data_IF_738094692487
#
_entry.id   IF_738094692487
#
_cell.length_a   1.000
_cell.length_b   1.000
_cell.length_c   1.000
_cell.angle_alpha   90.00
_cell.angle_beta   90.00
_cell.angle_gamma   90.00
#
_symmetry.space_group_name_H-M   'P 1'
#
loop_
_entity.id
_entity.type
_entity.pdbx_description
1 polymer ?
#
# COMPACT_ATOMS: atom_id res chain seq x y z
N UNK A 1 28.05 -11.68 -4.74
CA UNK A 1 27.96 -10.39 -5.74
C UNK A 1 27.50 -10.82 -6.63
N UNK A 2 25.92 -10.15 -7.38
CA UNK A 2 25.24 -10.79 -7.91
C UNK A 2 24.86 -9.18 -8.90
N UNK A 3 25.76 -9.33 -10.17
CA UNK A 3 25.14 -8.76 -11.35
C UNK A 3 23.73 -9.16 -12.42
N UNK A 4 22.95 -8.58 -12.16
CA UNK A 4 21.68 -8.85 -13.01
C UNK A 4 21.47 -8.09 -14.40
N UNK A 5 21.72 -8.18 -15.05
CA UNK A 5 21.65 -8.12 -17.25
C UNK A 5 20.08 -8.55 -17.39
N UNK A 6 19.09 -7.46 -17.58
CA UNK A 6 17.87 -7.55 -18.65
C UNK A 6 16.69 -8.81 -18.57
N UNK A 7 15.38 -8.13 -18.45
CA UNK A 7 14.24 -8.86 -18.20
C UNK A 7 13.59 -9.63 -16.54
N UNK A 8 12.77 -9.12 -16.36
CA UNK A 8 12.13 -8.90 -14.89
C UNK A 8 12.11 -10.81 -14.64
N UNK A 9 13.06 -10.55 -13.41
CA UNK A 9 12.88 -11.52 -12.54
C UNK A 9 12.73 -11.43 -11.26
N UNK A 10 11.70 -12.11 -10.44
CA UNK A 10 11.42 -12.33 -9.27
C UNK A 10 12.91 -12.73 -8.48
N UNK A 11 13.46 -11.78 -7.56
CA UNK A 11 15.00 -11.75 -7.43
C UNK A 11 14.23 -12.09 -5.63
N UNK A 12 14.83 -13.76 -5.22
CA UNK A 12 14.74 -13.83 -4.23
C UNK A 12 16.38 -13.91 -3.50
N UNK A 13 16.73 -13.81 -1.96
CA UNK A 13 18.05 -13.93 -2.06
C UNK A 13 18.01 -14.47 -0.37
N UNK A 14 18.21 -15.34 -0.46
CA UNK A 14 18.49 -16.61 0.68
C UNK A 14 19.47 -15.90 1.77
N UNK A 15 19.32 -15.25 3.34
CA UNK A 15 20.07 -14.68 3.76
C UNK A 15 20.48 -16.00 5.51
N UNK A 16 21.45 -16.26 5.25
CA UNK A 16 22.36 -17.23 6.20
C UNK A 16 21.26 -18.48 5.96
N UNK A 17 21.79 -19.12 7.30
CA UNK A 17 21.47 -20.40 7.47
C UNK A 17 19.90 -20.30 8.20
N UNK A 18 19.12 -19.53 7.95
CA UNK A 18 17.47 -19.17 8.38
C UNK A 18 16.62 -19.59 7.29
N UNK A 19 15.57 -20.12 7.34
CA UNK A 19 14.31 -20.70 7.17
C UNK A 19 13.74 -19.31 6.65
N UNK A 20 14.04 -18.26 6.34
CA UNK A 20 13.36 -17.11 5.81
C UNK A 20 13.70 -17.02 4.90
N UNK A 21 12.86 -16.34 3.80
CA UNK A 21 13.13 -15.61 2.46
C UNK A 21 12.45 -14.46 2.44
N UNK A 22 13.57 -13.73 2.02
CA UNK A 22 13.51 -11.64 1.56
C UNK A 22 13.02 -12.00 0.26
N UNK A 23 12.24 -12.24 -0.13
CA UNK A 23 11.54 -11.79 -1.75
C UNK A 23 11.63 -10.10 -1.80
N UNK A 24 11.94 -9.43 -3.06
CA UNK A 24 11.58 -8.46 -3.08
C UNK A 24 11.01 -8.59 -4.35
N UNK A 25 9.94 -8.62 -4.29
CA UNK A 25 8.94 -8.97 -5.44
C UNK A 25 8.68 -6.74 -6.30
N UNK A 26 9.71 -6.85 -6.93
CA UNK A 26 10.31 -5.81 -7.52
C UNK A 26 8.80 -5.47 -8.76
N UNK A 27 8.03 -5.05 -8.88
CA UNK A 27 7.29 -4.94 -9.98
C UNK A 27 7.95 -3.65 -10.67
N UNK A 28 9.13 -4.30 -12.04
CA UNK A 28 9.91 -2.93 -12.54
C UNK A 28 9.42 -3.73 -13.80
N UNK A 29 9.36 -1.45 -14.52
CA UNK A 29 9.27 -1.12 -15.68
C UNK A 29 9.20 -0.08 -15.17
N UNK A 30 10.40 0.74 -15.90
CA UNK A 30 10.53 2.25 -15.83
C UNK A 30 9.21 3.06 -15.47
N UNK A 31 8.91 3.52 -14.47
CA UNK A 31 7.59 3.91 -14.65
C UNK A 31 7.50 3.91 -12.98
N UNK A 32 6.52 5.02 -12.28
CA UNK A 32 6.38 5.48 -11.07
C UNK A 32 5.61 4.46 -9.65
N UNK A 33 5.80 2.84 -10.17
CA UNK A 33 5.32 1.93 -9.10
C UNK A 33 5.70 1.84 -7.64
N UNK A 34 4.83 1.78 -6.90
CA UNK A 34 5.01 2.06 -5.33
C UNK A 34 5.42 1.07 -5.21
N UNK A 35 6.73 0.26 -4.12
CA UNK A 35 7.15 -0.86 -4.11
C UNK A 35 6.61 -1.91 -2.56
N UNK A 36 5.66 -2.63 -3.31
CA UNK A 36 4.94 -3.33 -1.88
C UNK A 36 6.64 -4.59 -1.58
N UNK A 37 7.16 -5.02 -0.51
CA UNK A 37 7.68 -5.46 0.02
C UNK A 37 7.37 -7.29 0.57
N UNK A 38 7.16 -8.32 0.17
CA UNK A 38 7.13 -9.38 1.21
C UNK A 38 7.97 -9.93 1.72
N UNK A 39 7.83 -9.87 2.86
CA UNK A 39 8.67 -11.32 3.28
C UNK A 39 8.24 -12.34 4.11
N UNK A 40 8.63 -13.35 3.90
CA UNK A 40 7.87 -14.62 4.21
C UNK A 40 9.06 -15.69 4.51
N UNK A 41 8.77 -16.89 5.29
CA UNK A 41 9.26 -18.37 5.42
C UNK A 41 9.16 -19.05 4.01
N UNK A 42 10.32 -19.90 3.43
CA UNK A 42 10.14 -20.50 2.04
C UNK A 42 9.06 -20.95 1.81
N UNK A 43 8.32 -21.62 2.65
CA UNK A 43 7.07 -22.47 2.62
C UNK A 43 5.64 -21.22 2.37
N UNK A 44 5.90 -20.07 3.21
CA UNK A 44 4.86 -19.34 3.40
C UNK A 44 4.83 -18.49 1.75
N UNK A 45 6.17 -17.89 1.37
CA UNK A 45 6.39 -17.38 -0.35
C UNK A 45 5.37 -18.44 -1.25
N UNK A 46 5.92 -19.78 -1.27
CA UNK A 46 5.85 -20.82 -2.02
C UNK A 46 3.90 -20.78 -1.88
N UNK A 47 3.97 -20.63 -1.20
CA UNK A 47 1.75 -20.96 -0.78
C UNK A 47 1.46 -19.63 -1.23
N UNK A 48 1.65 -18.55 -1.15
CA UNK A 48 1.37 -17.15 -1.57
C UNK A 48 1.42 -17.14 -3.23
N UNK A 49 3.00 -17.76 -3.67
CA UNK A 49 2.88 -17.50 -4.77
C UNK A 49 1.63 -18.33 -5.61
N UNK A 50 1.09 -19.48 -5.30
CA UNK A 50 -0.12 -20.62 -5.51
C UNK A 50 -1.38 -19.48 -5.17
N UNK A 51 -1.29 -19.12 -4.43
CA UNK A 51 -2.88 -18.09 -3.97
C UNK A 51 -2.60 -17.11 -5.15
N UNK A 52 -1.64 -16.11 -5.03
CA UNK A 52 -1.62 -14.93 -6.45
C UNK A 52 -1.68 -15.36 -7.55
N UNK A 53 -1.26 -15.65 -7.89
CA UNK A 53 -0.81 -16.92 -9.61
C UNK A 53 -0.44 -15.72 -10.21
N UNK A 54 -1.14 -14.39 -10.31
CA UNK A 54 -0.36 -13.33 -11.19
C UNK A 54 -0.11 -12.46 -10.31
N UNK A 55 1.01 -12.05 -10.41
CA UNK A 55 1.77 -10.91 -9.01
C UNK A 55 0.92 -9.51 -10.21
N UNK A 56 0.95 -9.22 -11.17
CA UNK A 56 0.27 -7.82 -11.50
C UNK A 56 -0.91 -7.23 -11.31
N UNK A 57 -1.81 -8.70 -10.40
CA UNK A 57 -3.01 -8.16 -10.02
C UNK A 57 -2.22 -6.98 -8.41
N UNK A 58 -0.97 -7.01 -8.17
CA UNK A 58 -1.25 -5.95 -6.90
C UNK A 58 -0.60 -4.14 -7.07
N UNK A 59 -0.55 -4.60 -9.32
CA UNK A 59 0.10 -3.01 -9.31
C UNK A 59 -1.41 -1.83 -9.39
N UNK A 60 -0.98 -0.42 -8.73
CA UNK A 60 -1.49 0.02 -9.04
C UNK A 60 -0.84 1.30 -9.08
N UNK A 61 -1.46 2.54 -9.60
CA UNK A 61 -0.50 4.34 -9.54
C UNK A 61 -1.23 4.99 -9.87
N UNK A 62 -1.04 5.99 -8.80
CA UNK A 62 -1.62 7.40 -8.26
C UNK A 62 0.09 8.71 -8.45
N UNK A 63 -0.42 9.42 -8.85
CA UNK A 63 0.38 10.40 -8.43
C UNK A 63 0.43 10.86 -6.81
N UNK A 64 1.88 11.08 -6.66
CA UNK A 64 2.14 12.39 -6.12
C UNK A 64 1.03 13.23 -5.33
N UNK A 65 0.41 14.29 -5.81
CA UNK A 65 -0.54 15.18 -5.66
C UNK A 65 -1.92 14.32 -5.16
N UNK A 66 -2.49 13.67 -6.22
CA UNK A 66 -3.56 12.75 -5.70
C UNK A 66 -3.13 12.32 -4.66
N UNK A 67 -2.80 11.67 -4.35
CA UNK A 67 -2.73 10.69 -2.82
C UNK A 67 -2.63 11.81 -1.44
N UNK A 68 -2.11 12.92 -1.76
CA UNK A 68 -1.88 13.77 -0.61
C UNK A 68 -3.33 14.77 -0.62
N UNK A 69 -4.33 14.80 -1.73
CA UNK A 69 -5.18 15.51 -2.07
C UNK A 69 -6.38 14.41 -1.38
N UNK A 70 -6.15 13.03 -2.01
CA UNK A 70 -6.94 12.15 -1.41
C UNK A 70 -7.30 11.62 0.20
N UNK A 71 -5.71 11.54 0.81
CA UNK A 71 -5.73 11.50 1.82
C UNK A 71 -6.71 12.41 2.84
N UNK A 72 -6.97 13.75 2.48
CA UNK A 72 -7.36 14.47 3.19
C UNK A 72 -9.03 14.37 2.85
N UNK A 73 -9.23 13.97 1.66
CA UNK A 73 -10.53 13.74 1.43
C UNK A 73 -11.21 12.70 1.66
N UNK A 74 -10.96 11.85 2.22
CA UNK A 74 -10.95 10.41 2.93
C UNK A 74 -11.39 10.53 4.30
N UNK A 75 -10.62 11.16 4.84
CA UNK A 75 -10.80 11.89 6.24
C UNK A 75 -12.35 12.88 6.14
N UNK A 76 -12.50 13.54 5.54
CA UNK A 76 -13.48 14.33 5.84
C UNK A 76 -14.83 13.07 5.56
N UNK A 77 -14.34 12.54 4.49
CA UNK A 77 -16.03 11.05 3.99
C UNK A 77 -16.01 9.98 5.70
N UNK A 78 -14.58 10.43 6.69
CA UNK A 78 -15.15 9.46 7.69
C UNK A 78 -13.80 7.95 7.67
N UNK A 79 -13.02 8.08 7.04
CA UNK A 79 -12.56 7.11 6.67
C UNK A 79 -11.01 7.64 7.93
N UNK A 80 -10.78 6.78 8.63
CA UNK A 80 -9.78 7.06 9.70
C UNK A 80 -8.30 6.76 9.44
N UNK A 81 -7.89 5.03 9.02
CA UNK A 81 -6.91 5.12 8.95
C UNK A 81 -6.27 4.58 7.57
N UNK A 82 -6.96 4.75 6.27
CA UNK A 82 -6.81 4.88 4.96
C UNK A 82 -5.89 5.93 4.47
N UNK A 83 -6.31 7.09 5.38
CA UNK A 83 -6.40 8.30 5.24
C UNK A 83 -4.24 8.45 5.39
N UNK A 84 -4.28 7.87 6.40
CA UNK A 84 -2.33 7.82 7.31
C UNK A 84 -1.86 6.90 5.85
N UNK A 85 -2.52 6.34 5.47
CA UNK A 85 -1.38 5.46 4.10
C UNK A 85 -1.45 6.07 2.71
N UNK A 86 -2.15 6.93 2.50
CA UNK A 86 -1.74 8.30 1.54
C UNK A 86 -0.94 9.19 2.53
N UNK A 87 -0.96 9.36 3.10
CA UNK A 87 -0.22 11.12 4.03
C UNK A 87 1.02 10.54 3.72
N UNK A 88 1.32 11.24 2.91
CA UNK A 88 3.25 11.29 2.61
C UNK A 88 3.98 11.77 3.97
N UNK A 89 3.77 12.52 4.41
CA UNK A 89 3.95 13.04 5.70
C UNK A 89 3.61 12.94 7.15
N UNK A 90 2.73 11.38 6.90
CA UNK A 90 3.08 10.59 8.09
C UNK A 90 4.14 10.61 8.49
N UNK A 91 3.93 10.59 10.06
CA UNK A 91 5.00 10.18 11.35
C UNK A 91 4.42 9.69 12.17
N UNK A 92 4.34 8.53 12.48
CA UNK A 92 4.16 7.69 13.79
C UNK A 92 4.18 8.30 14.97
N UNK A 93 2.83 8.98 15.49
CA UNK A 93 3.15 9.24 17.07
C UNK A 93 3.32 11.43 16.49
N UNK A 94 3.31 11.83 15.83
CA UNK A 94 2.38 13.02 15.28
C UNK A 94 0.72 13.19 15.10
N UNK A 95 0.36 12.63 14.78
CA UNK A 95 -1.00 12.82 14.36
C UNK A 95 -2.09 11.71 16.06
N UNK A 96 -2.37 12.68 16.65
CA UNK A 96 -2.99 12.33 17.99
C UNK A 96 -4.20 12.12 18.10
N UNK A 97 -5.16 11.24 17.08
CA UNK A 97 -5.89 10.72 17.10
C UNK A 97 -6.48 9.02 17.44
N UNK A 98 -7.41 8.93 17.08
CA UNK A 98 -7.31 7.33 17.49
C UNK A 98 -6.51 6.38 16.63
N UNK A 99 -6.98 6.53 15.50
CA UNK A 99 -6.40 5.81 14.33
C UNK A 99 -4.84 5.77 14.42
N UNK A 100 -3.53 6.80 14.70
CA UNK A 100 -2.57 6.67 14.99
C UNK A 100 -2.16 6.63 16.12
N UNK A 101 -3.03 6.21 17.68
CA UNK A 101 -2.78 5.27 18.77
C UNK A 101 -2.94 4.24 18.39
N UNK A 102 -3.82 3.36 17.30
CA UNK A 102 -4.15 1.95 16.94
C UNK A 102 -3.03 1.52 16.57
N UNK A 103 -2.50 2.69 15.37
CA UNK A 103 -1.39 1.98 14.16
C UNK A 103 -0.27 1.81 15.12
N UNK A 104 0.66 2.71 15.75
CA UNK A 104 1.41 2.40 17.05
C UNK A 104 1.33 1.77 18.03
N UNK A 105 0.08 1.24 18.82
CA UNK A 105 0.42 0.38 19.74
C UNK A 105 0.06 -0.80 18.92
N UNK A 106 0.13 -1.20 17.99
CA UNK A 106 0.84 -2.56 17.32
C UNK A 106 1.28 -2.66 16.63
N UNK A 107 2.22 -1.05 16.21
CA UNK A 107 3.57 -1.21 15.41
C UNK A 107 3.04 -1.42 14.12
N UNK A 108 2.03 -1.02 13.28
CA UNK A 108 1.71 -1.10 11.97
C UNK A 108 2.24 0.12 10.92
N UNK A 109 2.78 0.74 11.80
CA UNK A 109 3.86 1.67 10.91
C UNK A 109 5.49 2.04 11.52
N UNK A 110 6.23 2.27 11.09
CA UNK A 110 7.54 2.61 11.36
C UNK A 110 8.49 3.79 10.31
N UNK A 111 9.28 4.60 10.87
CA UNK A 111 10.17 4.86 10.14
C UNK A 111 11.48 4.24 9.36
N UNK A 112 12.02 4.30 8.05
CA UNK A 112 13.44 4.14 7.52
C UNK A 112 13.58 5.28 6.85
N UNK A 113 15.02 5.50 7.50
CA UNK A 113 16.27 5.92 7.37
C UNK A 113 17.21 5.44 5.78
N UNK A 114 16.52 5.64 4.67
CA UNK A 114 17.41 5.18 3.27
C UNK A 114 18.27 6.47 3.08
N UNK A 115 19.65 5.79 2.34
CA UNK A 115 20.59 6.29 2.16
C UNK A 115 20.77 6.92 0.80
N UNK A 116 20.72 8.59 1.28
CA UNK A 116 20.55 9.86 0.25
C UNK A 116 19.21 10.38 0.26
N UNK A 117 18.63 10.39 1.45
CA UNK A 117 17.16 10.89 1.30
C UNK A 117 17.19 12.17 2.19
N UNK A 118 16.53 13.30 2.72
CA UNK A 118 16.90 14.29 3.76
C UNK A 118 15.76 13.92 5.09
N UNK A 119 14.50 12.72 5.14
CA UNK A 119 13.67 12.32 5.56
C UNK A 119 13.18 10.88 5.54
N UNK A 120 13.40 10.44 6.86
CA UNK A 120 12.93 9.11 6.89
C UNK A 120 11.45 8.77 6.28
N UNK A 121 10.79 7.36 5.45
CA UNK A 121 9.98 7.82 4.78
C UNK A 121 8.91 5.59 5.78
N UNK A 122 7.81 6.46 5.64
CA UNK A 122 6.75 5.62 6.32
C UNK A 122 6.88 4.14 6.07
N UNK A 123 7.14 2.87 6.45
CA UNK A 123 6.80 1.53 6.05
C UNK A 123 5.33 1.19 6.82
N UNK A 124 4.57 0.37 6.16
CA UNK A 124 3.58 0.12 6.58
C UNK A 124 4.01 -1.36 6.69
N UNK A 125 3.75 -1.80 7.88
CA UNK A 125 3.50 -3.50 8.28
C UNK A 125 2.36 -4.05 8.14
N UNK A 126 2.10 -5.18 7.43
CA UNK A 126 1.07 -6.42 7.73
C UNK A 126 0.33 -6.40 8.35
N UNK A 127 0.41 -6.17 9.93
CA UNK A 127 -0.39 -5.79 10.79
C UNK A 127 -1.48 -4.80 10.57
N UNK A 128 -1.54 -4.06 9.81
CA UNK A 128 -2.19 -3.14 9.64
C UNK A 128 -3.85 -3.71 8.91
N UNK A 129 -3.77 -4.34 8.11
CA UNK A 129 -4.11 -4.90 7.16
C UNK A 129 -5.32 -6.47 8.14
N UNK A 130 -4.57 -6.67 9.17
CA UNK A 130 -5.00 -7.75 10.20
C UNK A 130 -6.62 -6.75 11.15
N UNK A 131 -6.40 -5.57 11.07
CA UNK A 131 -7.01 -4.37 11.78
C UNK A 131 -8.72 -4.17 11.22
N UNK A 132 -9.94 -4.96 11.86
CA UNK A 132 -11.31 -5.09 11.60
C UNK A 132 -11.46 -3.64 10.72
N UNK A 133 -11.19 -2.44 11.82
CA UNK A 133 -11.41 -0.87 11.06
C UNK A 133 -10.74 -0.89 9.86
N UNK A 134 -9.33 -1.49 9.59
CA UNK A 134 -9.36 -1.64 8.44
C UNK A 134 -9.93 -2.17 7.24
N UNK A 135 -10.13 -3.13 7.65
CA UNK A 135 -11.06 -3.92 6.18
C UNK A 135 -12.31 -3.38 6.03
N UNK A 136 -13.16 -3.15 7.50
CA UNK A 136 -14.12 -2.54 7.08
C UNK A 136 -14.18 -0.77 6.25
N UNK A 137 -12.82 -0.13 6.29
CA UNK A 137 -12.65 0.70 5.53
C UNK A 137 -12.67 0.47 4.04
N UNK A 138 -11.70 -0.76 3.75
CA UNK A 138 -11.49 -1.36 2.59
C UNK A 138 -13.08 -1.77 1.78
N UNK A 139 -13.79 -2.64 2.49
CA UNK A 139 -14.97 -2.77 1.83
C UNK A 139 -16.26 -1.63 1.51
N UNK A 140 -15.82 -0.90 2.33
CA UNK A 140 -16.86 0.74 2.17
C UNK A 140 -16.22 1.29 0.94
N UNK A 141 -14.91 1.28 0.47
CA UNK A 141 -14.99 1.50 -0.84
C UNK A 141 -15.03 0.56 -1.96
N UNK A 142 -14.93 -0.83 -1.85
CA UNK A 142 -15.29 -1.83 -2.65
C UNK A 142 -16.88 -1.97 -3.06
N UNK A 143 -17.57 -1.59 -1.69
CA UNK A 143 -18.86 -1.15 -2.43
C UNK A 143 -19.87 -0.24 -2.48
N UNK A 144 -18.95 0.89 -2.27
CA UNK A 144 -19.62 2.14 -2.80
C UNK A 144 -19.25 3.08 -4.09
N UNK A 145 -19.32 4.44 -4.08
CA UNK A 145 -18.64 5.64 -4.34
C UNK A 145 -18.13 6.44 -3.33
N UNK A 146 -16.85 6.84 -3.12
CA UNK A 146 -16.56 7.31 -1.92
C UNK A 146 -16.10 8.82 -2.48
N UNK A 147 -15.49 9.11 -3.68
CA UNK A 147 -15.18 10.49 -4.10
C UNK A 147 -16.47 10.83 -5.20
N UNK A 148 -16.33 12.43 -4.90
CA UNK A 148 -17.36 13.04 -5.50
C UNK A 148 -17.10 14.10 -6.04
N UNK A 149 -18.14 14.89 -6.69
CA UNK A 149 -17.62 16.22 -7.70
C UNK A 149 -17.04 16.98 -6.82
N UNK A 150 -17.41 17.36 -5.46
CA UNK A 150 -16.57 18.17 -4.71
C UNK A 150 -15.23 18.07 -4.70
N UNK A 151 -14.79 16.72 -4.52
CA UNK A 151 -13.34 16.41 -4.65
C UNK A 151 -12.49 16.65 -6.01
N UNK A 152 -13.05 16.41 -7.23
CA UNK A 152 -12.51 17.01 -8.37
C UNK A 152 -11.98 18.38 -8.51
N UNK A 153 -13.48 18.94 -7.83
CA UNK A 153 -13.18 20.75 -7.73
C UNK A 153 -11.84 20.68 -6.73
N UNK A 154 -11.72 20.27 -5.33
CA UNK A 154 -10.61 20.30 -4.55
C UNK A 154 -9.28 20.45 -5.37
N UNK A 155 -9.02 18.94 -5.96
CA UNK A 155 -8.00 18.76 -6.82
C UNK A 155 -7.49 19.69 -7.59
N UNK A 156 -8.57 20.07 -8.36
CA UNK A 156 -8.33 21.23 -9.55
C UNK A 156 -7.97 22.29 -9.07
N UNK A 157 -8.47 22.76 -7.82
CA UNK A 157 -7.80 24.09 -6.74
C UNK A 157 -6.75 23.95 -6.26
N UNK A 158 -6.34 22.61 -6.32
CA UNK A 158 -4.87 22.58 -5.48
C UNK A 158 -3.64 22.46 -7.09
N UNK A 159 -4.35 21.63 -7.82
CA UNK A 159 -3.32 21.42 -9.10
C UNK A 159 -2.85 22.94 -9.54
N UNK A 160 -3.99 23.46 -9.42
CA UNK A 160 -3.77 25.21 -9.66
C UNK A 160 -2.92 26.28 -9.69
N UNK A 161 -2.88 25.80 -7.92
CA UNK A 161 -1.99 26.59 -6.87
C UNK A 161 -1.09 26.29 -7.00
N UNK A 162 -0.27 25.16 -7.19
CA UNK A 162 0.64 24.66 -7.70
C UNK A 162 1.66 24.90 -8.68
N UNK A 163 0.56 24.66 -9.87
CA UNK A 163 1.25 24.59 -10.99
C UNK A 163 0.74 25.33 -12.56
N UNK A 164 -0.17 26.74 -11.87
CA UNK A 164 -1.08 27.36 -12.69
C UNK A 164 -1.98 26.67 -13.38
N UNK A 165 -2.31 27.34 -14.60
CA UNK A 165 -2.99 26.62 -15.31
C UNK A 165 -2.69 25.25 -15.51
N UNK A 166 -3.60 24.01 -14.89
CA UNK A 166 -2.77 22.90 -15.16
C UNK A 166 -3.54 22.22 -16.29
N UNK A 167 -4.55 22.40 -17.25
CA UNK A 167 -5.27 21.87 -18.32
C UNK A 167 -5.93 20.56 -17.40
N UNK A 168 -6.37 20.58 -16.58
CA UNK A 168 -6.93 19.59 -15.76
C UNK A 168 -8.21 20.53 -15.71
N UNK A 169 -9.59 19.29 -15.61
CA UNK A 169 -10.54 20.01 -16.39
C UNK A 169 -11.64 18.90 -15.02
N UNK A 170 -12.18 19.54 -14.18
CA UNK A 170 -13.04 18.83 -13.30
C UNK A 170 -14.15 18.23 -14.17
N UNK A 171 -14.45 17.07 -14.00
CA UNK A 171 -15.47 16.61 -15.05
C UNK A 171 -15.88 14.99 -14.49
N UNK A 172 -17.03 14.68 -14.91
CA UNK A 172 -17.72 13.27 -13.62
C UNK A 172 -17.13 11.89 -14.55
N UNK A 173 -15.90 11.93 -16.04
CA UNK A 173 -14.88 10.92 -16.39
C UNK A 173 -14.00 10.72 -15.67
N UNK A 174 -13.42 11.82 -14.98
CA UNK A 174 -12.06 12.00 -14.38
C UNK A 174 -12.46 11.53 -12.70
N UNK A 175 -13.67 11.87 -12.56
CA UNK A 175 -13.86 11.26 -11.03
C UNK A 175 -14.45 9.72 -10.96
N UNK A 176 -15.17 9.47 -12.16
CA UNK A 176 -15.44 7.92 -12.11
C UNK A 176 -13.98 6.85 -12.59
N UNK A 177 -13.13 7.43 -12.86
CA UNK A 177 -11.52 7.02 -13.32
C UNK A 177 -10.70 7.55 -11.65
N UNK A 178 -10.79 8.26 -10.66
CA UNK A 178 -10.49 8.12 -9.38
C UNK A 178 -10.99 7.11 -8.32
N UNK A 179 -12.49 7.39 -8.84
CA UNK A 179 -13.15 6.48 -8.14
C UNK A 179 -12.95 4.59 -8.09
N UNK A 180 -12.70 4.45 -9.61
CA UNK A 180 -12.08 3.11 -9.92
C UNK A 180 -10.89 3.02 -9.49
N UNK A 181 -10.03 3.75 -9.47
CA UNK A 181 -8.20 3.61 -9.19
C UNK A 181 -8.52 3.42 -7.69
N UNK A 182 -9.01 4.64 -6.71
CA UNK A 182 -9.28 3.82 -5.74
C UNK A 182 -9.68 2.48 -4.68
N UNK A 183 -10.70 2.22 -5.77
CA UNK A 183 -11.31 0.73 -5.75
C UNK A 183 -10.05 -0.37 -6.01
N UNK A 184 -9.74 -0.19 -6.58
CA UNK A 184 -8.43 -0.61 -7.23
C UNK A 184 -7.33 -1.20 -6.53
N UNK A 185 -6.93 -0.01 -5.71
CA UNK A 185 -6.31 -0.13 -4.43
C UNK A 185 -6.72 -0.81 -3.60
N UNK A 186 -8.22 -0.71 -3.36
CA UNK A 186 -8.38 -1.55 -2.10
C UNK A 186 -8.84 -2.94 -1.96
N UNK A 187 -8.95 -2.82 -3.64
CA UNK A 187 -9.30 -4.52 -4.02
C UNK A 187 -7.58 -5.10 -3.46
N UNK A 188 -6.80 -4.60 -4.31
CA UNK A 188 -5.19 -5.15 -4.20
C UNK A 188 -4.82 -5.40 -2.31
N UNK A 189 -4.99 -4.04 -1.97
CA UNK A 189 -5.39 -4.68 -0.28
C UNK A 189 -6.12 -5.43 0.56
N UNK A 190 -6.98 -5.66 -0.37
CA UNK A 190 -8.10 -7.01 0.41
C UNK A 190 -7.53 -8.24 -0.35
N UNK A 191 -7.02 -8.37 -1.38
CA UNK A 191 -6.50 -9.88 -2.01
C UNK A 191 -5.55 -10.21 -1.39
N UNK A 192 -4.51 -8.82 -0.79
CA UNK A 192 -3.12 -9.16 0.07
C UNK A 192 -3.68 -9.41 1.83
N UNK A 193 -4.67 -9.22 2.41
CA UNK A 193 -5.05 -10.11 3.34
C UNK A 193 -5.64 -11.14 3.40
N UNK A 194 -6.53 -11.61 2.35
CA UNK A 194 -7.34 -12.59 1.91
C UNK A 194 -6.04 -13.94 1.62
N UNK A 195 -5.06 -13.71 1.03
CA UNK A 195 -3.85 -14.36 0.66
C UNK A 195 -3.09 -14.50 1.56
N UNK A 196 -2.86 -13.73 3.02
CA UNK A 196 -2.31 -14.01 4.28
C UNK A 196 -2.97 -14.92 4.89
N UNK A 197 -4.43 -14.40 5.07
CA UNK A 197 -5.65 -15.15 6.04
C UNK A 197 -5.27 -16.34 5.51
N UNK A 198 -5.44 -16.99 4.39
CA UNK A 198 -5.05 -18.28 4.01
C UNK A 198 -3.59 -19.33 3.91
N UNK A 199 -2.97 -18.46 3.67
CA UNK A 199 -1.51 -18.95 4.22
C UNK A 199 -1.31 -19.25 5.17
N UNK A 200 -1.73 -18.52 6.53
CA UNK A 200 -1.36 -18.83 7.89
C UNK A 200 -2.30 -19.78 8.60
N UNK A 201 -3.72 -19.73 7.81
CA UNK A 201 -4.68 -20.76 8.20
C UNK A 201 -4.19 -22.44 7.55
N UNK A 202 -3.68 -22.27 6.65
CA UNK A 202 -3.26 -23.95 5.78
C UNK A 202 -1.46 -24.42 6.52
N UNK A 203 -0.84 -22.94 7.10
CA UNK A 203 -0.05 -23.54 7.72
C UNK A 203 0.08 -24.10 9.37
N UNK A 204 -0.76 -23.23 10.00
CA UNK A 204 -1.49 -23.70 11.02
C UNK A 204 -2.02 -24.88 11.28
N UNK A 205 -2.80 -25.17 10.56
CA UNK A 205 -3.54 -26.28 10.10
C UNK A 205 -2.38 -27.67 10.11
N UNK A 206 -1.27 -27.46 9.63
CA UNK A 206 -0.32 -28.86 9.33
C UNK A 206 0.68 -28.77 10.41
N UNK A 207 0.72 -27.57 11.57
CA UNK A 207 1.53 -27.97 12.72
C UNK A 207 3.20 -26.83 12.75
N UNK A 208 2.85 -26.26 11.00
CA UNK A 208 4.21 -25.51 10.93
C UNK A 208 3.85 -24.21 11.60
N UNK A 209 5.00 -23.60 11.47
CA UNK A 209 5.03 -22.37 12.05
C UNK A 209 5.07 -21.09 10.82
N UNK A 210 4.02 -20.53 10.94
CA UNK A 210 3.64 -19.69 9.42
C UNK A 210 4.64 -18.14 10.31
N UNK A 211 4.88 -17.88 9.03
CA UNK A 211 5.51 -16.66 9.32
C UNK A 211 5.44 -15.38 7.38
N UNK A 212 4.50 -14.55 7.65
CA UNK A 212 4.43 -13.88 6.80
C UNK A 212 4.08 -12.81 7.42
N UNK A 213 5.31 -11.57 6.58
CA UNK A 213 4.99 -9.95 6.66
C UNK A 213 5.11 -9.70 5.50
N UNK A 214 4.55 -8.21 5.66
CA UNK A 214 4.43 -7.38 4.09
C UNK A 214 5.01 -5.63 4.41
N UNK A 215 5.80 -5.41 3.75
CA UNK A 215 5.93 -3.60 3.87
C UNK A 215 5.86 -3.29 2.46
N UNK A 216 5.31 -2.40 2.54
CA UNK A 216 4.82 -1.05 1.45
C UNK A 216 5.26 -0.11 1.88
N UNK A 217 5.34 0.69 1.17
CA UNK A 217 5.86 2.48 1.23
C UNK A 217 5.63 3.15 -0.28
N UNK A 218 4.64 4.55 0.11
CA UNK A 218 4.69 5.08 -0.92
C UNK A 218 6.04 5.90 -1.10
N UNK A 219 6.90 5.64 -2.31
CA UNK A 219 8.48 6.40 -2.65
C UNK A 219 8.06 7.82 -2.76
N UNK A 220 8.39 8.43 -2.06
CA UNK A 220 8.79 9.68 -1.70
C UNK A 220 9.94 10.37 -3.13
N UNK A 221 9.31 11.37 -3.66
CA UNK A 221 10.48 12.00 -4.58
C UNK A 221 11.83 12.95 -3.61
#
# INVERSE_FOLDING_TARGET
MCRIKGNHKLAYKKWDNSTICRGLLCFGGITMGEGLVITASFDSASKMLKVIKDPHLFHWEWSPEHLDVTARWLSRKGFTILPKIFDRNYNPGTVGDEADKLIKNIGACYLEWRKGRDKPIPIWNSRILKQPQMREELNTILNGTVLDIDFEEEILNELEKKFGDAGYEADEQALEDDNKTLKRFAEILMKLADCMDQVLSDLKQRGEIPYVEFEFYIPRY
#
